data_IF_313888826522
#
_entry.id   IF_313888826522
#
_cell.length_a   1.000
_cell.length_b   1.000
_cell.length_c   1.000
_cell.angle_alpha   90.00
_cell.angle_beta   90.00
_cell.angle_gamma   90.00
#
_symmetry.space_group_name_H-M   'P 1'
#
loop_
_entity.id
_entity.type
_entity.pdbx_description
1 polymer ?
#
# COMPACT_ATOMS: atom_id res chain seq x y z
N UNK A 1 -12.22 47.27 24.93
CA UNK A 1 -11.40 46.13 25.58
C UNK A 1 -11.41 45.02 25.21
N UNK A 2 -11.87 44.64 24.15
CA UNK A 2 -11.36 43.16 23.23
C UNK A 2 -10.19 43.79 22.52
N UNK A 3 -9.35 44.37 22.31
CA UNK A 3 -8.23 45.00 21.60
C UNK A 3 -7.50 44.68 22.62
N UNK A 4 -7.57 45.00 23.90
CA UNK A 4 -6.81 45.51 25.16
C UNK A 4 -6.43 43.59 25.63
N UNK A 5 -7.31 42.57 25.88
CA UNK A 5 -6.89 41.60 25.98
C UNK A 5 -6.49 40.63 25.19
N UNK A 6 -6.40 41.07 23.67
CA UNK A 6 -5.87 39.89 22.44
C UNK A 6 -4.23 40.49 22.89
N UNK A 7 -3.91 41.34 22.83
CA UNK A 7 -2.79 42.26 23.28
C UNK A 7 -1.88 41.50 24.73
N UNK A 8 -2.69 41.51 25.62
CA UNK A 8 -2.79 40.66 26.51
C UNK A 8 -2.36 39.19 26.47
N UNK A 9 -2.88 38.46 26.05
CA UNK A 9 -2.86 37.01 25.31
C UNK A 9 -2.04 36.80 24.60
N UNK A 10 -1.56 37.81 23.76
CA UNK A 10 -0.14 37.66 22.96
C UNK A 10 0.80 37.81 23.79
N UNK A 11 0.81 39.00 24.95
CA UNK A 11 1.90 38.88 25.58
C UNK A 11 2.32 37.70 26.38
N UNK A 12 1.61 37.07 27.47
CA UNK A 12 1.64 35.80 27.65
C UNK A 12 1.85 34.98 26.69
N UNK A 13 1.19 35.01 25.52
CA UNK A 13 1.88 33.54 24.81
C UNK A 13 3.35 33.87 24.21
N UNK A 14 4.21 35.18 23.95
CA UNK A 14 5.58 35.16 23.39
C UNK A 14 6.52 35.03 24.63
N UNK A 15 5.79 35.43 25.72
CA UNK A 15 6.36 35.40 27.30
C UNK A 15 6.66 33.78 27.58
N UNK A 16 5.52 32.71 27.75
CA UNK A 16 5.23 31.58 27.60
C UNK A 16 6.41 30.84 26.72
N UNK A 17 6.18 31.01 25.30
CA UNK A 17 6.86 30.55 24.61
C UNK A 17 8.41 30.38 24.96
N UNK A 18 8.99 31.89 25.60
CA UNK A 18 10.78 31.87 26.13
C UNK A 18 10.37 30.69 27.16
N UNK A 19 9.50 31.04 27.86
CA UNK A 19 10.09 30.33 29.28
C UNK A 19 9.73 29.05 28.87
N UNK A 20 9.02 28.46 27.85
CA UNK A 20 9.12 27.11 27.40
C UNK A 20 10.76 26.72 26.72
N UNK A 21 11.02 27.50 25.81
CA UNK A 21 12.18 27.44 25.05
C UNK A 21 13.50 27.22 26.27
N UNK A 22 13.34 28.23 27.45
CA UNK A 22 14.43 28.18 28.07
C UNK A 22 14.27 27.13 29.46
N UNK A 23 13.18 26.15 29.03
CA UNK A 23 13.20 24.81 30.04
C UNK A 23 12.55 25.34 31.12
N UNK A 24 11.57 26.60 31.55
CA UNK A 24 10.97 26.79 32.84
C UNK A 24 9.75 26.40 32.52
N UNK A 25 9.27 25.30 32.74
CA UNK A 25 8.39 24.31 32.23
C UNK A 25 6.62 25.15 32.67
N UNK A 26 7.18 25.20 34.36
CA UNK A 26 6.16 25.73 35.52
C UNK A 26 5.11 26.90 34.62
N UNK A 27 6.63 27.81 34.57
CA UNK A 27 6.50 29.36 34.52
C UNK A 27 5.56 29.97 33.17
N UNK A 28 6.13 28.51 32.41
CA UNK A 28 5.56 28.58 30.94
C UNK A 28 3.93 28.05 31.04
N UNK A 29 3.76 27.47 31.78
CA UNK A 29 2.12 26.55 31.66
C UNK A 29 1.56 27.23 32.54
N UNK A 30 2.22 28.24 33.62
CA UNK A 30 1.27 29.51 34.52
C UNK A 30 0.77 30.69 32.73
N UNK A 31 2.23 30.93 32.50
CA UNK A 31 1.81 32.03 31.50
C UNK A 31 0.95 31.82 29.87
N UNK A 32 0.91 30.63 30.07
CA UNK A 32 0.01 30.10 29.16
C UNK A 32 -1.17 29.49 29.14
N UNK A 33 -1.48 29.50 30.83
CA UNK A 33 -3.23 29.47 31.03
C UNK A 33 -3.61 30.57 31.40
N UNK A 34 -3.16 31.73 31.42
CA UNK A 34 -3.36 33.05 31.57
C UNK A 34 -3.96 33.67 30.71
N UNK A 35 -2.88 33.46 29.17
CA UNK A 35 -2.96 33.59 27.67
C UNK A 35 -4.36 32.85 27.53
N UNK A 36 -4.88 31.57 27.68
CA UNK A 36 -5.93 30.69 27.23
C UNK A 36 -7.34 31.49 27.84
N UNK A 37 -7.20 32.10 29.15
CA UNK A 37 -8.05 32.86 29.76
C UNK A 37 -8.10 33.92 29.17
N UNK A 38 -7.49 34.45 29.15
CA UNK A 38 -7.40 36.13 28.19
C UNK A 38 -8.25 36.01 26.82
N UNK A 39 -7.35 34.88 25.91
CA UNK A 39 -8.28 34.68 24.54
C UNK A 39 -8.37 33.15 24.40
N UNK A 40 -9.75 32.54 25.34
CA UNK A 40 -10.47 31.04 24.88
C UNK A 40 -10.14 30.17 23.48
N UNK A 41 -10.27 31.08 22.64
CA UNK A 41 -10.82 30.65 21.40
C UNK A 41 -9.63 30.98 20.52
N UNK A 42 -8.45 31.23 20.83
CA UNK A 42 -7.25 31.19 20.05
C UNK A 42 -6.22 29.62 20.25
N UNK A 43 -6.86 29.13 19.36
CA UNK A 43 -6.30 27.46 19.69
C UNK A 43 -4.62 27.45 19.56
N UNK A 44 -3.82 28.37 18.89
CA UNK A 44 -2.12 28.78 19.16
C UNK A 44 -1.68 28.73 20.43
N UNK A 45 -2.69 29.36 21.62
CA UNK A 45 -2.70 29.00 23.08
C UNK A 45 -2.47 27.98 23.48
N UNK A 46 -3.60 27.40 23.49
CA UNK A 46 -3.93 25.92 23.54
C UNK A 46 -2.42 24.41 23.32
N UNK A 47 -2.38 24.83 22.23
CA UNK A 47 -1.47 24.27 21.25
C UNK A 47 -0.20 24.31 22.20
N UNK A 48 0.56 25.86 22.93
CA UNK A 48 1.52 25.88 23.31
C UNK A 48 1.43 25.42 24.80
N UNK A 49 0.27 25.89 25.04
CA UNK A 49 -0.13 25.14 26.65
C UNK A 49 -0.07 23.52 26.83
N UNK A 50 -0.11 22.81 25.96
CA UNK A 50 -0.15 21.81 25.87
C UNK A 50 1.49 21.27 25.61
N UNK A 51 1.78 21.36 24.79
CA UNK A 51 3.25 21.43 24.78
C UNK A 51 4.36 21.89 26.04
N UNK A 52 3.96 22.59 26.75
CA UNK A 52 4.34 23.35 28.55
C UNK A 52 3.74 21.85 29.51
N UNK A 53 2.67 21.88 29.37
CA UNK A 53 2.54 20.56 30.28
C UNK A 53 3.19 19.40 30.13
N UNK A 54 2.99 19.01 28.60
CA UNK A 54 3.52 17.96 28.68
C UNK A 54 4.64 17.84 28.94
N UNK A 55 5.64 18.73 28.56
CA UNK A 55 7.33 19.12 29.09
C UNK A 55 7.46 19.14 30.27
N UNK A 56 6.55 19.71 31.37
CA UNK A 56 6.65 19.78 32.30
C UNK A 56 6.25 18.22 33.28
N UNK A 57 5.27 17.50 32.68
CA UNK A 57 5.19 16.27 33.35
C UNK A 57 6.24 15.29 32.95
N UNK A 58 7.00 15.23 31.76
CA UNK A 58 7.94 14.33 31.65
C UNK A 58 9.43 14.90 32.38
N UNK A 59 9.67 16.23 32.52
CA UNK A 59 10.51 16.61 33.71
C UNK A 59 10.47 16.23 34.92
N UNK A 60 9.27 16.00 35.54
CA UNK A 60 8.73 15.60 36.46
C UNK A 60 8.40 14.39 37.46
N UNK A 61 8.26 13.47 36.26
CA UNK A 61 9.00 11.77 36.74
C UNK A 61 6.82 11.11 36.90
N UNK A 62 6.84 10.32 37.44
CA UNK A 62 5.61 9.37 37.49
C UNK A 62 4.84 9.93 38.62
N UNK A 63 3.53 10.31 38.91
CA UNK A 63 2.54 10.72 39.81
C UNK A 63 2.41 9.81 41.38
N UNK A 64 2.54 9.98 41.87
CA UNK A 64 2.86 8.90 43.72
C UNK A 64 1.09 8.73 43.30
N UNK A 65 0.44 7.83 44.24
CA UNK A 65 -0.74 7.60 44.47
C UNK A 65 -1.82 8.31 44.81
N UNK A 66 -1.60 8.97 45.89
CA UNK A 66 -2.15 10.46 46.43
C UNK A 66 -3.01 11.35 45.05
N UNK A 67 -2.11 11.47 44.14
CA UNK A 67 -2.12 12.25 42.61
C UNK A 67 -3.25 11.83 42.82
N UNK A 68 -3.68 10.46 42.28
CA UNK A 68 -4.97 9.27 41.15
C UNK A 68 -6.15 9.94 42.04
N UNK A 69 -6.13 9.94 43.24
CA UNK A 69 -7.32 10.32 43.89
C UNK A 69 -7.77 11.47 43.69
N UNK A 70 -6.97 12.39 43.10
CA UNK A 70 -6.88 14.14 43.04
C UNK A 70 -7.58 13.96 41.67
N UNK A 71 -7.03 13.67 40.93
CA UNK A 71 -7.31 13.46 39.33
C UNK A 71 -8.28 13.02 39.50
N UNK A 72 -9.26 11.85 40.02
CA UNK A 72 -10.82 11.47 40.07
C UNK A 72 -11.81 12.32 40.64
N UNK A 73 -11.15 13.04 41.33
CA UNK A 73 -12.41 14.12 41.89
C UNK A 73 -12.45 15.19 41.18
N UNK A 74 -11.09 15.80 40.33
CA UNK A 74 -11.06 16.76 39.04
C UNK A 74 -12.03 16.46 38.11
N UNK A 75 -11.90 15.25 37.86
CA UNK A 75 -13.27 13.84 36.61
C UNK A 75 -14.24 14.38 37.12
N UNK A 76 -14.80 14.30 37.78
CA UNK A 76 -15.76 14.19 38.65
C UNK A 76 -16.37 15.74 38.80
N UNK A 77 -15.58 16.61 39.00
CA UNK A 77 -16.03 18.14 38.78
C UNK A 77 -16.66 18.30 37.46
N UNK A 78 -15.22 18.26 36.57
CA UNK A 78 -15.61 18.77 35.60
C UNK A 78 -16.46 17.66 33.99
N UNK A 79 -17.15 16.49 34.74
CA UNK A 79 -18.59 15.71 34.07
C UNK A 79 -20.19 16.58 34.71
N UNK A 80 -19.64 16.71 36.34
CA UNK A 80 -20.43 17.49 36.87
C UNK A 80 -20.84 18.71 35.92
N UNK A 81 -19.65 20.01 35.53
CA UNK A 81 -20.28 21.12 34.92
C UNK A 81 -20.57 20.59 33.40
N UNK A 82 -20.34 19.86 32.88
CA UNK A 82 -20.42 19.10 31.36
C UNK A 82 -21.67 18.89 31.34
N UNK A 83 -22.66 18.31 32.50
CA UNK A 83 -23.98 17.55 32.41
C UNK A 83 -24.93 19.04 32.84
N UNK A 84 -24.17 19.88 33.67
CA UNK A 84 -24.60 21.13 33.51
C UNK A 84 -24.60 22.06 32.75
N UNK A 85 -24.48 21.44 31.55
CA UNK A 85 -24.18 22.90 30.34
C UNK A 85 -23.13 23.81 30.01
N UNK A 86 -22.25 23.74 31.79
CA UNK A 86 -21.25 24.77 31.83
C UNK A 86 -20.28 24.49 30.90
N UNK A 87 -19.89 24.03 30.18
CA UNK A 87 -18.71 23.99 28.94
C UNK A 87 -17.31 24.68 29.00
N UNK A 88 -17.43 26.28 29.33
CA UNK A 88 -16.66 26.59 29.10
C UNK A 88 -15.69 26.88 30.75
N UNK A 89 -16.50 26.94 31.78
CA UNK A 89 -15.92 26.42 33.21
C UNK A 89 -15.24 24.93 33.25
N UNK A 90 -16.02 23.62 32.44
CA UNK A 90 -15.61 22.57 32.61
C UNK A 90 -14.12 22.34 31.68
N UNK A 91 -14.33 23.59 30.83
CA UNK A 91 -12.61 23.36 29.58
C UNK A 91 -11.91 24.36 30.74
N UNK A 92 -12.07 24.96 31.76
CA UNK A 92 -11.03 25.80 32.66
C UNK A 92 -10.52 24.61 33.35
N UNK A 93 -11.06 23.98 34.29
CA UNK A 93 -11.21 22.70 35.38
C UNK A 93 -10.17 21.95 34.45
N UNK A 94 -10.82 21.28 33.29
CA UNK A 94 -10.08 20.21 32.60
C UNK A 94 -8.38 20.65 32.22
N UNK A 95 -7.96 21.96 31.90
CA UNK A 95 -6.83 22.38 31.77
C UNK A 95 -5.85 22.57 32.87
N UNK A 96 -6.85 22.97 34.17
CA UNK A 96 -5.85 22.72 35.71
C UNK A 96 -5.64 21.19 35.75
N UNK A 97 -6.73 20.42 35.49
CA UNK A 97 -6.12 18.81 35.63
C UNK A 97 -5.24 18.37 34.52
N UNK A 98 -4.93 18.66 33.39
CA UNK A 98 -4.09 18.47 32.53
C UNK A 98 -2.75 18.72 32.98
N UNK A 99 -2.75 20.44 33.36
CA UNK A 99 -1.01 20.80 34.35
C UNK A 99 -0.46 19.90 35.01
N UNK A 100 -1.35 18.67 36.12
CA UNK A 100 -1.24 17.73 36.66
C UNK A 100 -0.54 17.04 35.75
N UNK A 101 -1.27 16.03 35.12
CA UNK A 101 -1.24 14.45 34.05
C UNK A 101 -2.12 15.15 32.63
N UNK A 102 -1.20 15.69 31.45
CA UNK A 102 -1.47 16.04 29.90
C UNK A 102 -1.49 14.26 29.69
N UNK A 103 -0.92 13.48 30.02
CA UNK A 103 -0.86 12.06 28.85
C UNK A 103 -1.69 11.26 29.90
N UNK A 104 -2.66 10.60 30.79
CA UNK A 104 -3.33 10.03 31.20
C UNK A 104 -4.59 10.11 30.67
N UNK A 105 -4.98 8.44 29.92
CA UNK A 105 -5.91 8.70 29.07
C UNK A 105 -7.50 8.97 29.99
N UNK A 106 -7.61 8.92 30.89
CA UNK A 106 -9.19 9.31 31.22
C UNK A 106 -9.29 11.14 31.87
N UNK A 107 -7.73 11.84 31.48
CA UNK A 107 -7.68 13.21 31.96
C UNK A 107 -8.12 13.54 30.75
N UNK A 108 -7.55 12.78 29.54
CA UNK A 108 -7.51 13.46 28.47
C UNK A 108 -8.80 13.63 27.76
N UNK A 109 -9.26 12.52 28.37
CA UNK A 109 -11.09 12.14 27.65
C UNK A 109 -12.03 12.48 28.56
N UNK A 110 -11.66 13.38 29.34
CA UNK A 110 -12.73 14.60 30.72
C UNK A 110 -12.10 15.60 29.79
N UNK A 111 -11.28 16.04 29.47
CA UNK A 111 -11.05 17.24 28.55
C UNK A 111 -11.30 17.25 27.18
N UNK A 112 -11.75 15.83 26.65
CA UNK A 112 -12.53 16.23 25.12
C UNK A 112 -13.70 16.29 25.35
N UNK A 113 -14.50 15.14 26.46
CA UNK A 113 -15.61 15.49 26.93
C UNK A 113 -16.30 17.14 26.98
N UNK A 114 -15.22 18.20 27.82
CA UNK A 114 -15.35 19.34 28.52
C UNK A 114 -15.33 20.53 26.84
N UNK A 115 -14.62 20.17 26.03
CA UNK A 115 -14.49 20.47 24.97
C UNK A 115 -15.65 20.47 23.56
N UNK A 116 -16.21 19.48 23.60
CA UNK A 116 -17.29 19.15 23.22
C UNK A 116 -18.64 19.91 23.99
N UNK A 117 -18.56 20.22 25.31
CA UNK A 117 -19.59 20.13 26.04
C UNK A 117 -19.87 21.98 25.23
N UNK A 118 -18.91 22.82 25.36
CA UNK A 118 -18.69 23.84 24.79
C UNK A 118 -18.53 24.22 23.34
N UNK A 119 -18.85 22.95 22.40
CA UNK A 119 -19.12 23.26 21.13
C UNK A 119 -17.71 23.26 20.16
N UNK A 120 -16.38 23.08 21.12
CA UNK A 120 -14.91 23.64 20.25
C UNK A 120 -14.70 22.18 20.28
N UNK A 121 -14.71 21.96 18.88
CA UNK A 121 -14.38 20.74 18.26
C UNK A 121 -13.15 20.66 17.98
N UNK A 122 -12.79 21.78 17.78
CA UNK A 122 -11.16 22.21 17.33
C UNK A 122 -10.22 21.76 18.70
N UNK A 123 -10.83 22.26 20.08
CA UNK A 123 -10.11 22.42 20.89
C UNK A 123 -9.91 20.91 21.21
N UNK A 124 -10.98 19.99 21.31
CA UNK A 124 -10.46 18.21 21.57
C UNK A 124 -9.86 18.09 20.53
N UNK A 125 -9.90 18.61 18.91
CA UNK A 125 -8.67 17.79 18.30
C UNK A 125 -7.68 17.91 18.57
N UNK A 126 -7.09 19.27 19.22
CA UNK A 126 -5.80 19.54 20.01
C UNK A 126 -5.33 18.45 21.39
N UNK A 127 -6.19 18.14 21.70
CA UNK A 127 -6.03 17.58 23.39
C UNK A 127 -6.16 16.15 22.13
N UNK A 128 -6.48 15.74 21.76
CA UNK A 128 -6.25 14.49 21.35
C UNK A 128 -4.72 14.04 20.71
N UNK A 129 -4.53 15.12 19.69
CA UNK A 129 -3.35 14.83 18.69
C UNK A 129 -1.99 15.34 19.31
N UNK A 130 -2.19 15.72 20.51
CA UNK A 130 -0.89 16.19 21.53
C UNK A 130 -0.59 14.67 21.89
N UNK A 131 -2.02 13.67 23.15
CA UNK A 131 -1.87 12.51 23.71
C UNK A 131 -1.09 11.50 22.21
N UNK A 132 -1.37 12.05 21.07
CA UNK A 132 -1.16 10.97 20.03
C UNK A 132 0.18 10.95 19.81
N UNK A 133 0.90 12.12 19.51
CA UNK A 133 2.18 12.66 19.97
C UNK A 133 3.11 12.18 20.52
N UNK A 134 2.71 12.28 21.64
CA UNK A 134 3.19 11.82 22.81
C UNK A 134 2.77 10.74 23.83
N UNK A 135 2.32 9.60 23.02
CA UNK A 135 1.37 8.50 23.26
C UNK A 135 2.22 7.12 22.73
N UNK A 136 1.84 5.97 22.72
CA UNK A 136 2.22 4.99 21.84
C UNK A 136 2.00 5.02 20.26
N UNK A 137 1.92 6.65 19.80
CA UNK A 137 1.14 6.47 18.22
C UNK A 137 0.47 5.96 17.98
N UNK A 138 -1.01 5.25 18.76
CA UNK A 138 -1.30 4.28 18.05
C UNK A 138 -2.23 5.05 17.18
N UNK A 139 -2.93 3.93 16.24
CA UNK A 139 -3.50 4.21 15.03
C UNK A 139 -5.00 4.72 14.90
N UNK A 140 -5.55 3.76 16.46
CA UNK A 140 -7.16 4.18 16.69
C UNK A 140 -7.08 5.51 17.06
N UNK A 141 -5.81 6.00 17.82
CA UNK A 141 -6.24 7.47 18.17
C UNK A 141 -5.77 8.28 17.46
N UNK A 142 -4.79 7.68 16.52
CA UNK A 142 -4.51 9.01 15.17
C UNK A 142 -5.94 9.41 14.23
N UNK A 143 -6.85 7.79 13.93
CA UNK A 143 -7.90 8.34 13.88
C UNK A 143 -9.21 9.01 14.21
N UNK A 144 -9.18 8.77 15.78
CA UNK A 144 -10.04 9.79 16.49
C UNK A 144 -9.63 11.66 16.42
N UNK A 145 -8.05 11.68 16.04
CA UNK A 145 -7.85 13.28 15.63
C UNK A 145 -8.33 13.60 14.60
N UNK A 146 -8.17 12.55 13.25
CA UNK A 146 -8.89 13.31 12.20
C UNK A 146 -10.25 13.22 11.92
N UNK A 147 -11.14 12.24 13.03
CA UNK A 147 -12.41 12.69 13.27
C UNK A 147 -12.84 14.64 14.27
N UNK A 148 -12.01 14.15 14.80
CA UNK A 148 -12.35 15.24 14.93
C UNK A 148 -11.54 16.98 14.86
N UNK A 149 -10.75 16.88 13.54
CA UNK A 149 -10.68 17.89 12.75
C UNK A 149 -11.51 18.10 11.69
N UNK A 150 -12.41 17.29 11.29
CA UNK A 150 -13.43 17.28 10.19
C UNK A 150 -14.88 17.29 10.70
N UNK A 151 -14.90 17.16 12.02
CA UNK A 151 -16.03 18.02 12.91
C UNK A 151 -15.83 19.44 13.39
N UNK A 152 -14.17 19.96 13.42
CA UNK A 152 -14.14 21.13 13.40
C UNK A 152 -13.99 22.24 11.57
N UNK A 153 -14.39 21.49 11.05
CA UNK A 153 -14.19 21.37 9.36
C UNK A 153 -12.45 21.86 8.75
N UNK A 154 -11.20 21.37 9.99
CA UNK A 154 -9.74 21.89 9.48
C UNK A 154 -9.82 20.67 8.69
N UNK A 155 -9.90 20.95 7.77
CA UNK A 155 -10.17 19.89 6.06
C UNK A 155 -8.31 19.51 6.19
N UNK A 156 -7.56 20.05 6.14
CA UNK A 156 -5.89 20.13 5.98
C UNK A 156 -5.56 19.35 7.03
N UNK A 157 -6.15 19.55 8.59
CA UNK A 157 -5.07 18.65 9.46
C UNK A 157 -5.84 17.66 9.43
N UNK A 158 -7.27 17.28 9.17
CA UNK A 158 -7.87 15.98 9.05
C UNK A 158 -7.28 15.04 7.52
N UNK A 159 -7.13 15.76 6.75
CA UNK A 159 -6.28 14.87 5.90
C UNK A 159 -4.86 14.63 6.13
N UNK A 160 -4.44 15.30 6.44
CA UNK A 160 -2.94 15.52 7.57
C UNK A 160 -2.82 13.93 8.45
N UNK A 161 -3.64 13.77 9.26
CA UNK A 161 -3.65 12.82 9.97
C UNK A 161 -4.36 11.31 9.22
N UNK A 162 -5.41 11.53 8.09
CA UNK A 162 -5.46 10.29 6.93
C UNK A 162 -4.42 9.93 6.29
N UNK A 163 -3.98 10.90 6.40
CA UNK A 163 -2.30 10.64 5.13
C UNK A 163 -1.60 9.39 5.90
N UNK A 164 -1.11 9.92 7.51
CA UNK A 164 -0.26 9.26 8.22
C UNK A 164 -1.09 7.71 8.49
N UNK A 165 -2.60 8.10 8.32
CA UNK A 165 -3.01 6.98 9.23
C UNK A 165 -2.97 5.80 7.61
N UNK A 166 -3.10 6.38 6.09
CA UNK A 166 -2.94 5.51 5.22
C UNK A 166 -1.59 5.18 5.28
N UNK A 167 -0.37 5.74 5.79
CA UNK A 167 0.71 5.07 5.79
C UNK A 167 0.92 3.92 6.51
N UNK A 168 0.23 3.93 7.59
CA UNK A 168 0.38 2.72 8.38
C UNK A 168 -0.87 1.80 8.75
N UNK A 169 -1.80 1.93 7.60
CA UNK A 169 -2.76 0.79 7.27
C UNK A 169 -2.93 0.86 5.07
N UNK A 170 -1.78 0.63 4.72
CA UNK A 170 -2.11 0.83 3.41
C UNK A 170 -3.25 0.21 2.61
N UNK A 171 -3.23 -1.29 3.69
CA UNK A 171 -4.87 -2.12 2.84
C UNK A 171 -6.11 -1.62 3.21
N UNK A 172 -6.26 -0.62 4.53
CA UNK A 172 -7.56 -0.15 4.61
C UNK A 172 -8.32 0.74 3.73
N UNK A 173 -9.27 -0.03 2.51
CA UNK A 173 -9.73 0.71 2.02
C UNK A 173 -10.50 1.77 2.57
N UNK A 174 -11.12 1.76 3.82
CA UNK A 174 -12.00 2.88 4.00
C UNK A 174 -11.12 3.50 4.85
N UNK A 175 -9.62 3.61 5.23
CA UNK A 175 -9.00 4.79 5.58
C UNK A 175 -8.74 5.63 4.08
N UNK A 176 -8.40 5.03 2.97
CA UNK A 176 -8.49 5.04 1.65
C UNK A 176 -9.65 6.25 1.15
N UNK A 177 -10.65 5.89 1.36
CA UNK A 177 -12.23 6.64 0.89
C UNK A 177 -12.27 7.98 1.92
N UNK A 178 -11.90 7.40 3.02
CA UNK A 178 -12.12 8.50 3.74
C UNK A 178 -11.23 9.84 3.77
N UNK A 179 -9.34 9.56 3.37
CA UNK A 179 -8.86 10.09 3.06
C UNK A 179 -9.39 11.02 1.59
N UNK A 180 -9.45 10.47 0.93
CA UNK A 180 -9.84 10.84 -0.84
C UNK A 180 -11.16 11.87 -0.42
N UNK A 181 -12.41 11.30 0.32
CA UNK A 181 -13.11 12.43 0.50
C UNK A 181 -12.91 13.61 1.64
N UNK A 182 -11.69 13.37 2.57
CA UNK A 182 -11.56 14.86 3.16
C UNK A 182 -10.74 15.82 2.74
N UNK A 183 -10.14 14.86 1.50
CA UNK A 183 -8.98 15.98 0.12
C UNK A 183 -10.04 16.43 -0.80
N UNK A 184 -11.12 16.12 -0.97
CA UNK A 184 -12.17 16.85 -2.20
C UNK A 184 -12.53 17.70 -1.14
N UNK A 185 -13.06 17.99 0.53
CA UNK A 185 -13.42 18.62 1.30
C UNK A 185 -12.20 19.91 1.18
N UNK A 186 -11.30 19.54 1.75
CA UNK A 186 -10.00 20.36 2.14
C UNK A 186 -9.77 21.12 0.60
N UNK A 187 -9.45 20.55 -0.51
CA UNK A 187 -9.62 21.73 -1.74
C UNK A 187 -11.25 22.31 -2.03
N UNK A 188 -12.02 22.02 -2.03
CA UNK A 188 -13.93 22.93 -1.56
C UNK A 188 -13.69 23.85 -0.63
N UNK A 189 -12.97 23.86 0.41
CA UNK A 189 -13.23 24.74 1.09
C UNK A 189 -12.11 25.72 1.52
N UNK A 190 -10.45 25.03 1.16
CA UNK A 190 -9.33 26.39 0.10
C UNK A 190 -9.63 27.16 -1.14
N UNK A 191 -10.63 26.37 -2.38
CA UNK A 191 -11.35 27.35 -3.09
C UNK A 191 -11.76 28.44 -2.88
N UNK A 192 -12.65 28.48 -1.46
CA UNK A 192 -13.70 29.62 -1.43
C UNK A 192 -13.13 30.50 -0.43
N UNK A 193 -12.04 30.08 0.81
CA UNK A 193 -11.41 30.86 1.81
C UNK A 193 -10.39 32.32 0.97
N UNK A 194 -9.92 31.20 0.36
CA UNK A 194 -8.68 32.03 -0.54
C UNK A 194 -8.68 33.56 -1.38
N UNK A 195 -10.46 33.52 -2.21
CA UNK A 195 -10.90 34.21 -2.88
C UNK A 195 -11.25 35.28 -2.89
N UNK A 196 -11.47 35.33 -0.88
CA UNK A 196 -12.20 36.52 -0.46
C UNK A 196 -11.31 37.63 0.15
N UNK A 197 -10.44 38.33 -0.78
CA UNK A 197 -10.10 39.57 -0.63
C UNK A 197 -8.62 40.25 -0.62
N UNK A 198 -7.76 39.16 -0.96
CA UNK A 198 -6.49 39.70 -1.41
C UNK A 198 -6.00 39.64 -3.16
N UNK A 199 -5.62 40.67 -3.73
CA UNK A 199 -5.05 41.09 -4.87
C UNK A 199 -3.80 40.32 -4.45
N UNK A 200 -3.25 39.59 -5.38
CA UNK A 200 -1.94 38.61 -5.23
C UNK A 200 -2.45 37.06 -5.06
N UNK A 201 -3.60 37.09 -5.27
CA UNK A 201 -4.38 35.31 -4.86
C UNK A 201 -3.96 35.00 -6.84
N UNK A 202 -3.99 35.22 -7.78
CA UNK A 202 -3.74 35.21 -9.04
C UNK A 202 -2.28 34.70 -9.64
N UNK A 203 -1.49 34.87 -9.12
CA UNK A 203 0.35 34.70 -9.28
C UNK A 203 0.60 33.35 -9.02
N UNK A 204 0.08 33.23 -7.52
CA UNK A 204 0.03 32.09 -6.70
C UNK A 204 -1.16 31.00 -6.93
N UNK A 205 -2.10 31.52 -7.54
CA UNK A 205 -3.17 30.08 -7.72
C UNK A 205 -2.10 29.60 -9.05
N UNK A 206 -0.83 30.53 -10.07
CA UNK A 206 -0.57 29.94 -11.07
C UNK A 206 0.22 28.70 -10.37
N UNK A 207 1.10 28.97 -9.83
CA UNK A 207 2.25 28.68 -9.42
C UNK A 207 1.97 27.02 -8.31
N UNK A 208 0.95 27.21 -7.35
CA UNK A 208 -0.29 26.18 -6.90
C UNK A 208 -0.65 25.63 -7.73
N UNK A 209 -1.37 25.54 -8.96
CA UNK A 209 -2.03 25.24 -9.82
C UNK A 209 -1.18 24.50 -10.50
N UNK A 210 0.01 24.66 -10.89
CA UNK A 210 1.11 24.14 -11.90
C UNK A 210 1.56 23.03 -10.92
N UNK A 211 2.00 23.06 -9.16
CA UNK A 211 2.59 22.17 -8.41
C UNK A 211 1.20 21.22 -8.19
N UNK A 212 0.33 22.02 -7.47
CA UNK A 212 -0.76 21.05 -7.59
C UNK A 212 -1.66 19.82 -8.57
N UNK A 213 -1.49 20.61 -10.07
CA UNK A 213 -1.30 19.91 -11.04
C UNK A 213 0.00 19.17 -11.52
N UNK A 214 0.97 19.11 -11.02
CA UNK A 214 1.98 18.18 -10.93
C UNK A 214 1.97 17.22 -10.11
N UNK A 215 1.55 17.73 -8.48
CA UNK A 215 1.02 16.53 -7.66
C UNK A 215 -0.08 15.60 -7.64
N UNK A 216 -0.93 16.24 -8.77
CA UNK A 216 -2.08 15.28 -8.78
C UNK A 216 -1.74 14.42 -9.98
N UNK A 217 -1.23 15.13 -11.09
CA UNK A 217 -0.18 14.16 -12.10
C UNK A 217 0.39 13.14 -11.77
N UNK A 218 1.58 13.00 -10.46
CA UNK A 218 2.10 12.05 -9.67
C UNK A 218 1.17 11.75 -9.11
N UNK A 219 0.57 11.50 -8.29
CA UNK A 219 -0.95 10.86 -7.88
C UNK A 219 -1.38 10.18 -8.55
N UNK A 220 -1.67 10.68 -10.55
CA UNK A 220 -2.55 9.53 -10.46
C UNK A 220 -2.14 8.01 -10.99
N UNK A 221 -3.00 7.31 -10.74
CA UNK A 221 -2.53 5.96 -10.94
C UNK A 221 -1.90 5.78 -12.35
N UNK A 222 -2.13 6.22 -13.39
CA UNK A 222 -2.16 6.22 -14.83
C UNK A 222 -2.20 8.03 -15.72
N UNK A 223 -0.47 8.14 -15.64
CA UNK A 223 -0.55 9.34 -16.51
C UNK A 223 -0.18 9.41 -17.81
N UNK A 224 -1.24 9.98 -18.71
CA UNK A 224 -1.17 9.85 -19.93
C UNK A 224 -0.91 11.59 -20.71
N UNK A 225 -1.50 11.24 -22.31
CA UNK A 225 -1.04 12.47 -23.04
C UNK A 225 -0.23 13.51 -22.56
N UNK A 226 -0.14 14.80 -22.63
CA UNK A 226 0.79 15.73 -22.35
C UNK A 226 0.98 15.73 -20.58
N UNK A 227 0.24 15.51 -19.82
CA UNK A 227 0.83 15.60 -18.13
C UNK A 227 2.44 14.05 -18.59
N UNK A 228 2.00 13.16 -19.23
CA UNK A 228 3.23 12.49 -19.05
C UNK A 228 4.53 12.87 -19.83
N UNK A 229 4.28 13.80 -20.95
CA UNK A 229 5.42 14.30 -21.45
C UNK A 229 6.15 15.47 -20.46
N UNK A 230 5.51 15.98 -19.91
CA UNK A 230 6.55 17.01 -19.04
C UNK A 230 6.92 16.11 -17.72
N UNK A 231 6.20 15.28 -17.36
CA UNK A 231 7.18 14.57 -16.06
C UNK A 231 7.82 13.22 -16.86
N UNK A 232 7.94 13.19 -17.71
CA UNK A 232 9.18 12.59 -18.46
C UNK A 232 10.53 13.32 -19.01
N UNK A 233 10.29 15.00 -19.09
CA UNK A 233 11.06 15.65 -19.30
C UNK A 233 11.91 15.90 -18.24
N UNK A 234 11.01 16.56 -17.05
CA UNK A 234 11.26 16.76 -15.73
C UNK A 234 12.39 15.38 -15.41
N UNK A 235 12.16 13.98 -15.73
CA UNK A 235 12.85 13.06 -14.96
C UNK A 235 13.84 13.00 -15.66
N UNK A 236 14.55 13.52 -17.06
CA UNK A 236 15.30 13.78 -17.69
C UNK A 236 16.25 14.37 -17.64
N UNK A 237 15.59 15.96 -17.35
CA UNK A 237 16.59 17.02 -16.74
C UNK A 237 16.96 16.91 -15.02
N UNK A 238 16.49 15.42 -14.60
CA UNK A 238 16.69 15.10 -13.31
C UNK A 238 18.23 14.04 -13.42
N UNK A 239 17.99 13.42 -14.55
CA UNK A 239 18.63 12.31 -15.01
C UNK A 239 20.04 13.14 -15.73
N UNK A 240 19.71 14.11 -16.20
CA UNK A 240 21.20 14.88 -16.43
C UNK A 240 22.24 15.51 -15.48
N UNK A 241 21.47 16.20 -14.44
CA UNK A 241 22.00 16.88 -13.40
C UNK A 241 22.33 15.48 -11.85
N UNK A 242 22.17 14.34 -11.98
CA UNK A 242 22.50 13.13 -10.96
C UNK A 242 22.10 11.91 -12.21
N UNK A 243 23.38 11.79 -12.94
CA UNK A 243 23.15 10.63 -14.21
C UNK A 243 23.50 9.10 -13.79
N UNK A 244 24.17 9.55 -12.00
CA UNK A 244 24.66 7.83 -11.26
C UNK A 244 22.88 7.65 -10.37
N UNK A 245 22.01 8.30 -10.43
CA UNK A 245 21.18 8.42 -9.56
C UNK A 245 20.25 7.37 -10.28
N UNK A 246 19.99 5.93 -10.16
CA UNK A 246 18.94 4.89 -10.60
C UNK A 246 17.78 4.71 -10.49
N UNK A 247 17.33 5.69 -9.24
CA UNK A 247 15.75 5.64 -9.25
C UNK A 247 14.84 6.38 -10.27
N UNK A 248 16.41 7.63 -10.46
CA UNK A 248 15.09 8.15 -11.82
C UNK A 248 15.47 7.56 -13.06
N UNK A 249 16.12 6.90 -13.48
CA UNK A 249 16.16 6.15 -14.62
C UNK A 249 14.79 5.01 -14.69
N UNK A 250 14.79 4.04 -12.93
CA UNK A 250 13.41 3.83 -12.98
C UNK A 250 11.88 4.24 -12.92
N UNK A 251 12.27 5.51 -12.05
CA UNK A 251 11.12 5.98 -12.42
C UNK A 251 10.61 6.78 -14.31
N UNK A 252 11.76 6.74 -14.86
CA UNK A 252 11.60 7.13 -16.33
C UNK A 252 11.01 6.42 -17.14
N UNK A 253 11.61 4.58 -16.73
CA UNK A 253 11.35 3.78 -17.31
C UNK A 253 9.88 3.34 -17.10
N UNK A 254 9.66 3.57 -15.93
CA UNK A 254 7.71 3.37 -15.39
C UNK A 254 7.20 4.29 -16.41
N UNK A 255 7.41 5.63 -16.83
CA UNK A 255 6.52 6.57 -17.25
C UNK A 255 6.51 6.43 -18.69
N UNK A 256 7.34 5.83 -19.44
CA UNK A 256 7.29 5.39 -20.40
C UNK A 256 6.53 4.04 -20.83
N UNK A 257 6.62 3.06 -20.01
CA UNK A 257 5.97 1.58 -20.03
C UNK A 257 4.35 2.22 -19.68
N UNK A 258 3.93 2.90 -19.09
CA UNK A 258 2.74 3.45 -18.73
C UNK A 258 1.96 4.09 -19.53
N UNK A 259 2.65 4.70 -20.46
CA UNK A 259 2.29 5.46 -22.03
C UNK A 259 2.67 4.61 -23.03
N UNK A 260 2.96 3.49 -22.43
CA UNK A 260 2.91 2.63 -24.23
C UNK A 260 4.40 2.87 -25.00
N UNK A 261 5.02 3.42 -24.41
CA UNK A 261 6.32 4.32 -25.20
C UNK A 261 7.75 3.10 -24.64
N UNK A 262 7.60 1.82 -25.61
CA UNK A 262 8.16 1.19 -24.84
C UNK A 262 9.70 0.70 -25.33
N UNK A 263 9.76 1.29 -27.07
CA UNK A 263 11.09 1.21 -27.35
C UNK A 263 11.74 2.36 -26.25
N UNK A 264 11.45 3.08 -25.84
CA UNK A 264 12.18 4.42 -25.37
C UNK A 264 12.22 3.83 -23.57
N UNK A 265 11.50 2.77 -22.89
CA UNK A 265 11.93 2.51 -21.59
C UNK A 265 12.68 1.40 -21.98
N UNK A 266 12.84 0.54 -22.99
CA UNK A 266 13.85 -0.15 -23.11
C UNK A 266 15.66 -0.10 -23.36
N UNK A 267 15.44 1.09 -23.76
CA UNK A 267 16.78 2.48 -24.10
C UNK A 267 17.27 2.89 -22.43
N UNK A 268 16.32 3.38 -21.99
CA UNK A 268 16.41 3.60 -20.53
C UNK A 268 16.38 3.04 -20.09
N UNK A 269 16.05 1.74 -19.70
CA UNK A 269 16.77 0.50 -19.05
C UNK A 269 17.77 -0.01 -19.08
N UNK A 270 18.15 -0.19 -20.89
CA UNK A 270 19.44 -0.86 -20.96
C UNK A 270 20.65 0.25 -20.43
N UNK A 271 20.31 1.27 -20.60
CA UNK A 271 21.14 2.47 -20.08
C UNK A 271 21.07 2.39 -18.44
N UNK A 272 20.18 2.18 -17.60
CA UNK A 272 20.04 1.91 -16.26
C UNK A 272 21.13 0.87 -15.60
N UNK A 273 20.99 -0.05 -16.66
CA UNK A 273 21.93 -1.05 -16.30
C UNK A 273 23.09 -1.14 -16.94
N UNK A 274 23.25 -0.27 -17.32
CA UNK A 274 24.95 -0.37 -17.79
C UNK A 274 25.56 0.42 -16.69
N UNK A 275 25.07 1.51 -16.29
CA UNK A 275 25.51 2.70 -15.45
C UNK A 275 25.45 1.78 -14.03
N UNK A 276 24.99 1.05 -13.76
CA UNK A 276 24.69 0.39 -12.43
C UNK A 276 25.77 -0.34 -12.33
N UNK A 277 26.46 -1.19 -13.15
CA UNK A 277 27.36 -2.17 -13.38
C UNK A 277 27.56 -2.80 -12.32
N UNK A 278 26.05 -3.34 -11.90
CA UNK A 278 26.48 -4.74 -11.13
C UNK A 278 24.86 -5.51 -11.64
N UNK A 279 24.97 -6.49 -11.20
CA UNK A 279 24.01 -7.78 -11.66
C UNK A 279 22.03 -7.06 -10.58
N UNK A 280 21.80 -6.59 -11.25
CA UNK A 280 19.92 -6.06 -10.40
C UNK A 280 18.90 -7.23 -11.19
N UNK A 281 18.52 -8.25 -10.51
CA UNK A 281 17.20 -8.55 -10.72
C UNK A 281 15.83 -8.09 -11.27
N UNK A 282 15.60 -6.90 -10.43
CA UNK A 282 15.04 -6.25 -10.89
C UNK A 282 14.60 -5.38 -11.84
N UNK A 283 15.70 -4.87 -12.33
CA UNK A 283 16.01 -4.19 -13.28
C UNK A 283 16.21 -5.20 -14.75
N UNK A 284 16.80 -6.40 -14.55
CA UNK A 284 16.68 -7.23 -15.64
C UNK A 284 15.09 -7.63 -15.81
N UNK A 285 14.51 -7.91 -14.42
CA UNK A 285 12.95 -8.68 -14.98
C UNK A 285 11.89 -7.43 -15.67
N UNK A 286 12.34 -6.50 -15.03
CA UNK A 286 11.49 -5.25 -15.77
C UNK A 286 12.00 -5.09 -16.96
N UNK A 287 13.07 -5.21 -17.63
CA UNK A 287 13.45 -4.56 -18.99
C UNK A 287 12.85 -6.20 -19.95
N UNK A 288 13.15 -7.34 -19.14
CA UNK A 288 12.43 -8.41 -19.99
C UNK A 288 11.07 -8.03 -20.14
N UNK A 289 10.36 -7.58 -19.31
CA UNK A 289 8.73 -7.54 -19.21
C UNK A 289 8.19 -6.29 -20.67
N UNK A 290 9.27 -5.08 -20.40
CA UNK A 290 9.00 -4.25 -21.41
C UNK A 290 9.18 -4.78 -22.65
N UNK A 291 10.12 -5.65 -22.91
CA UNK A 291 10.61 -6.46 -24.44
C UNK A 291 9.00 -7.20 -24.72
N UNK A 292 8.83 -7.82 -24.16
CA UNK A 292 7.50 -8.78 -24.06
C UNK A 292 6.24 -7.52 -24.48
N UNK A 293 6.01 -6.56 -24.07
CA UNK A 293 4.98 -5.99 -24.42
C UNK A 293 5.51 -5.24 -25.24
N UNK A 294 6.62 -4.51 -26.00
CA UNK A 294 7.01 -4.20 -27.33
C UNK A 294 6.78 -4.71 -28.54
N UNK A 295 6.86 -6.12 -28.17
CA UNK A 295 6.58 -6.97 -29.40
C UNK A 295 4.98 -7.23 -29.15
N UNK A 296 4.53 -7.14 -27.82
CA UNK A 296 3.04 -7.52 -28.21
C UNK A 296 2.29 -6.32 -29.10
N UNK A 297 2.38 -5.32 -28.78
CA UNK A 297 1.49 -4.18 -29.65
C UNK A 297 2.58 -4.17 -31.01
N UNK A 298 3.55 -5.01 -31.21
CA UNK A 298 4.25 -4.60 -32.41
C UNK A 298 3.19 -5.77 -33.09
N UNK A 299 2.80 -6.59 -33.01
CA UNK A 299 1.81 -7.85 -32.80
C UNK A 299 0.46 -7.50 -33.48
N UNK A 300 0.19 -6.72 -32.59
CA UNK A 300 -0.87 -6.01 -32.41
C UNK A 300 -1.38 -4.91 -33.77
N UNK A 301 -0.51 -4.41 -34.05
CA UNK A 301 -0.17 -3.42 -35.20
C UNK A 301 -0.29 -3.99 -36.45
N UNK A 302 0.32 -5.03 -36.50
CA UNK A 302 0.85 -5.86 -37.75
C UNK A 302 -0.40 -6.28 -38.12
N UNK A 303 -1.51 -7.09 -36.92
CA UNK A 303 -2.57 -7.69 -37.19
C UNK A 303 -3.66 -6.65 -37.71
N UNK A 304 -3.27 -5.41 -37.14
CA UNK A 304 -4.35 -4.68 -37.42
C UNK A 304 -4.34 -3.94 -38.88
N UNK A 305 -2.64 -3.87 -38.80
CA UNK A 305 -2.53 -3.74 -40.34
C UNK A 305 -2.51 -4.69 -41.86
N UNK A 306 -3.57 -5.62 -41.30
CA UNK A 306 -3.61 -6.88 -42.35
C UNK A 306 -2.50 -7.62 -42.39
N UNK A 307 -1.23 -7.75 -41.80
CA UNK A 307 -0.19 -7.84 -42.06
C UNK A 307 0.57 -9.64 -41.15
N UNK A 308 -0.53 -10.59 -41.47
CA UNK A 308 -0.47 -11.44 -40.83
C UNK A 308 0.73 -12.06 -40.46
N UNK A 309 1.29 -12.69 -42.44
CA UNK A 309 2.36 -13.57 -42.39
C UNK A 309 3.37 -12.40 -41.01
N UNK A 310 3.89 -11.24 -41.08
CA UNK A 310 4.93 -10.57 -40.51
C UNK A 310 4.39 -10.47 -38.95
N UNK A 311 2.88 -10.26 -38.44
CA UNK A 311 2.91 -10.65 -37.33
C UNK A 311 3.20 -12.04 -36.78
N UNK A 312 3.35 -12.96 -37.47
CA UNK A 312 3.34 -14.88 -37.07
C UNK A 312 4.95 -14.71 -37.00
N UNK A 313 5.66 -14.13 -37.34
CA UNK A 313 7.19 -13.47 -37.35
C UNK A 313 7.69 -13.12 -36.15
N UNK A 314 7.20 -12.14 -36.30
CA UNK A 314 7.04 -11.29 -34.69
C UNK A 314 6.86 -12.12 -33.30
N UNK A 315 5.82 -12.73 -33.66
CA UNK A 315 5.66 -13.20 -32.36
C UNK A 315 6.06 -14.75 -32.29
N UNK A 316 6.88 -15.15 -33.41
CA UNK A 316 8.04 -16.12 -33.23
C UNK A 316 9.55 -15.65 -32.90
N UNK A 317 9.62 -14.26 -33.19
CA UNK A 317 10.79 -13.56 -32.45
C UNK A 317 10.62 -13.41 -30.84
N UNK A 318 9.62 -13.10 -30.72
CA UNK A 318 9.16 -12.59 -28.73
C UNK A 318 9.39 -13.73 -28.14
N UNK A 319 8.92 -14.61 -29.01
CA UNK A 319 8.88 -16.07 -27.75
C UNK A 319 10.21 -16.80 -28.29
N UNK A 320 11.05 -16.33 -29.08
CA UNK A 320 12.87 -16.79 -29.34
C UNK A 320 13.29 -15.89 -27.99
N UNK A 321 12.99 -14.85 -27.93
CA UNK A 321 13.84 -13.94 -27.18
C UNK A 321 13.50 -13.93 -25.76
N UNK A 322 12.69 -14.53 -25.34
CA UNK A 322 11.82 -14.62 -24.15
C UNK A 322 12.45 -16.08 -23.63
N UNK A 323 13.25 -16.70 -24.23
CA UNK A 323 13.84 -17.91 -24.00
C UNK A 323 15.19 -17.56 -23.80
N UNK A 324 15.76 -16.85 -25.06
CA UNK A 324 16.99 -16.60 -24.93
C UNK A 324 17.55 -16.03 -23.28
N UNK A 325 16.48 -14.99 -23.06
CA UNK A 325 16.72 -14.00 -22.22
C UNK A 325 16.70 -14.58 -20.39
N UNK A 326 15.49 -15.45 -20.35
CA UNK A 326 15.32 -16.19 -19.44
C UNK A 326 16.85 -17.38 -18.98
N UNK A 327 17.58 -17.90 -20.38
CA UNK A 327 18.61 -18.68 -19.87
C UNK A 327 19.72 -17.75 -19.50
N UNK A 328 19.91 -16.56 -20.31
CA UNK A 328 21.29 -15.90 -19.79
C UNK A 328 20.41 -14.99 -18.23
N UNK A 329 19.14 -14.97 -18.08
CA UNK A 329 19.18 -15.07 -16.40
C UNK A 329 19.26 -16.21 -16.12
N UNK A 330 18.75 -16.74 -16.01
CA UNK A 330 19.45 -18.00 -15.37
C UNK A 330 20.95 -18.40 -14.93
N UNK A 331 21.66 -18.00 -16.49
CA UNK A 331 23.34 -18.26 -16.06
C UNK A 331 23.60 -16.66 -15.03
N UNK A 332 23.35 -15.49 -15.18
CA UNK A 332 23.59 -14.70 -14.14
C UNK A 332 23.15 -14.95 -12.46
N UNK A 333 22.13 -15.21 -12.86
CA UNK A 333 21.45 -15.70 -11.08
C UNK A 333 21.35 -17.06 -10.78
N UNK A 334 22.00 -17.55 -10.64
CA UNK A 334 22.16 -19.42 -10.31
C UNK A 334 20.96 -19.90 -9.42
N UNK A 335 21.38 -18.96 -8.36
CA UNK A 335 20.70 -19.45 -7.63
C UNK A 335 19.21 -19.05 -7.41
N UNK A 336 18.71 -18.22 -8.47
CA UNK A 336 17.63 -17.90 -8.15
C UNK A 336 16.30 -19.35 -8.93
N UNK A 337 16.03 -19.68 -7.64
CA UNK A 337 15.01 -21.19 -8.05
C UNK A 337 13.50 -21.14 -8.61
N UNK A 338 13.24 -19.21 -8.73
CA UNK A 338 12.33 -18.98 -9.68
C UNK A 338 11.99 -18.64 -11.28
N UNK A 339 13.60 -18.26 -11.54
CA UNK A 339 14.29 -18.11 -12.67
C UNK A 339 14.01 -19.36 -12.82
N UNK A 340 14.39 -20.49 -12.54
CA UNK A 340 14.68 -21.72 -13.16
C UNK A 340 13.59 -22.44 -13.71
N UNK A 341 12.11 -22.35 -12.48
CA UNK A 341 11.16 -22.57 -12.91
C UNK A 341 10.52 -22.05 -13.92
N UNK A 342 10.37 -20.66 -14.42
CA UNK A 342 10.04 -20.06 -15.46
C UNK A 342 10.71 -20.35 -16.67
N UNK A 343 12.32 -20.79 -16.70
CA UNK A 343 12.90 -21.34 -17.39
C UNK A 343 12.38 -22.71 -18.12
N UNK A 344 12.38 -23.37 -16.96
CA UNK A 344 11.67 -24.66 -17.31
C UNK A 344 10.26 -24.98 -18.03
N UNK A 345 9.21 -24.28 -17.61
CA UNK A 345 8.37 -23.74 -18.10
C UNK A 345 8.04 -23.81 -19.98
N UNK A 346 9.17 -22.30 -19.87
CA UNK A 346 9.32 -22.34 -21.08
C UNK A 346 9.90 -23.67 -22.34
N UNK A 347 11.34 -24.30 -21.78
CA UNK A 347 11.16 -25.08 -22.11
C UNK A 347 10.68 -26.16 -22.40
N UNK A 348 9.49 -26.69 -21.68
CA UNK A 348 8.39 -27.52 -21.52
C UNK A 348 7.48 -27.19 -22.99
N UNK A 349 7.00 -25.99 -22.83
CA UNK A 349 6.35 -25.65 -23.47
C UNK A 349 6.80 -25.78 -25.09
N UNK A 350 7.98 -25.61 -25.63
CA UNK A 350 8.71 -25.85 -26.69
C UNK A 350 9.14 -27.18 -27.28
N UNK A 351 9.26 -27.55 -25.86
CA UNK A 351 9.30 -29.20 -26.61
C UNK A 351 10.91 -29.44 -25.72
N UNK A 352 11.49 -28.86 -25.47
CA UNK A 352 13.39 -29.46 -24.71
C UNK A 352 12.83 -30.20 -23.12
N UNK A 353 12.36 -30.90 -23.74
CA UNK A 353 12.21 -31.94 -22.16
C UNK A 353 13.16 -32.14 -21.21
N UNK A 354 14.15 -32.02 -22.15
CA UNK A 354 15.26 -33.10 -20.95
C UNK A 354 16.11 -31.17 -20.07
N UNK A 355 16.20 -30.16 -21.02
CA UNK A 355 16.17 -28.95 -20.68
C UNK A 355 15.48 -28.21 -19.31
N UNK A 356 13.52 -28.96 -19.64
CA UNK A 356 13.18 -28.28 -18.76
C UNK A 356 12.87 -29.53 -17.46
N UNK A 357 13.55 -30.92 -17.53
CA UNK A 357 13.55 -31.39 -16.77
C UNK A 357 14.71 -31.20 -15.23
N UNK A 358 15.66 -30.68 -16.29
CA UNK A 358 17.21 -30.04 -14.96
C UNK A 358 16.87 -28.81 -14.17
N UNK A 359 16.04 -27.80 -15.24
CA UNK A 359 15.68 -26.69 -14.43
C UNK A 359 14.49 -26.92 -13.44
N UNK A 360 13.69 -27.82 -13.90
CA UNK A 360 12.65 -27.73 -13.14
C UNK A 360 12.54 -28.70 -11.63
N UNK A 361 13.82 -29.52 -11.71
CA UNK A 361 14.82 -30.38 -10.46
C UNK A 361 15.28 -29.16 -9.70
N UNK A 362 15.41 -28.35 -9.69
CA UNK A 362 16.21 -27.35 -8.85
C UNK A 362 15.10 -26.60 -8.63
N UNK A 363 14.09 -26.54 -9.33
CA UNK A 363 12.89 -24.88 -9.03
C UNK A 363 12.10 -25.80 -8.00
N UNK A 364 12.25 -26.95 -7.82
CA UNK A 364 11.42 -28.11 -6.74
C UNK A 364 12.00 -27.37 -5.82
N UNK A 365 13.08 -26.99 -5.12
CA UNK A 365 13.58 -26.77 -4.18
C UNK A 365 13.13 -25.10 -3.36
N UNK A 366 12.41 -24.36 -4.16
CA UNK A 366 11.52 -23.26 -4.37
C UNK A 366 10.38 -23.92 -3.14
N UNK A 367 10.24 -23.23 -2.25
CA UNK A 367 8.60 -23.30 -1.62
C UNK A 367 7.67 -22.77 -2.05
N UNK A 368 7.86 -21.79 -2.89
CA UNK A 368 6.73 -20.88 -3.80
C UNK A 368 6.29 -21.83 -4.93
N UNK A 369 7.50 -22.38 -5.77
CA UNK A 369 7.00 -22.85 -7.02
C UNK A 369 6.84 -24.47 -6.94
N UNK A 370 7.23 -24.84 -6.01
CA UNK A 370 7.87 -26.73 -5.81
C UNK A 370 6.54 -27.22 -6.38
N UNK A 371 5.43 -27.22 -5.96
CA UNK A 371 4.09 -27.55 -6.46
C UNK A 371 3.73 -27.95 -7.94
N UNK A 372 4.07 -26.46 -8.61
CA UNK A 372 3.98 -26.15 -9.77
C UNK A 372 4.73 -26.98 -10.49
N UNK A 373 6.60 -26.87 -10.01
CA UNK A 373 7.75 -27.47 -10.68
C UNK A 373 7.24 -28.95 -10.62
N UNK A 374 6.64 -29.71 -9.57
CA UNK A 374 6.61 -31.00 -9.66
C UNK A 374 5.31 -31.42 -10.70
N UNK A 375 4.08 -30.73 -11.18
CA UNK A 375 3.40 -30.85 -11.82
C UNK A 375 3.88 -30.94 -13.38
N UNK A 376 4.91 -30.08 -13.27
CA UNK A 376 5.60 -29.51 -15.33
C UNK A 376 6.58 -30.53 -14.93
N UNK A 377 7.32 -31.34 -14.49
CA UNK A 377 8.27 -32.38 -14.12
C UNK A 377 7.52 -33.88 -14.57
N UNK A 378 5.94 -34.00 -14.13
CA UNK A 378 5.09 -34.79 -14.35
C UNK A 378 4.72 -34.79 -15.58
N UNK A 379 4.42 -33.48 -16.68
CA UNK A 379 4.01 -33.32 -17.83
C UNK A 379 5.44 -33.51 -18.76
N UNK A 380 6.49 -33.15 -18.28
CA UNK A 380 8.08 -33.45 -19.07
C UNK A 380 8.17 -35.13 -18.83
N UNK A 381 7.84 -36.06 -17.67
CA UNK A 381 7.96 -37.44 -18.10
C UNK A 381 6.79 -37.77 -18.88
N UNK A 382 5.50 -37.50 -18.77
CA UNK A 382 4.19 -37.90 -19.87
C UNK A 382 4.71 -38.02 -21.58
N UNK A 383 5.14 -36.42 -21.88
CA UNK A 383 5.85 -36.51 -23.19
C UNK A 383 7.39 -37.48 -23.36
N UNK A 384 8.16 -37.27 -22.52
CA UNK A 384 8.86 -38.95 -22.93
C UNK A 384 8.57 -40.10 -22.64
N UNK A 385 6.96 -40.25 -22.67
CA UNK A 385 6.32 -41.53 -22.31
C UNK A 385 6.54 -42.47 -20.50
N UNK A 386 7.28 -41.50 -19.94
CA UNK A 386 7.89 -41.85 -18.45
C UNK A 386 6.66 -42.10 -17.61
N UNK A 387 5.42 -43.01 -18.22
CA UNK A 387 4.28 -42.79 -17.15
C UNK A 387 4.64 -43.21 -15.62
N UNK A 388 5.20 -43.82 -15.28
CA UNK A 388 5.40 -44.58 -13.60
C UNK A 388 6.50 -43.14 -13.05
N UNK A 389 7.01 -42.31 -13.43
CA UNK A 389 7.59 -41.20 -13.26
C UNK A 389 6.70 -40.20 -12.79
N UNK A 390 5.88 -40.06 -13.90
CA UNK A 390 5.37 -39.63 -13.93
C UNK A 390 3.75 -38.90 -13.15
N UNK A 391 3.29 -40.42 -12.71
CA UNK A 391 2.91 -41.05 -11.41
C UNK A 391 2.85 -40.24 -10.16
N UNK A 392 4.49 -40.83 -9.83
CA UNK A 392 5.52 -40.18 -8.82
C UNK A 392 5.23 -39.00 -8.74
N UNK A 393 5.25 -37.89 -9.35
CA UNK A 393 5.60 -36.63 -9.54
C UNK A 393 4.08 -36.19 -8.83
N UNK A 394 3.20 -36.58 -9.52
CA UNK A 394 1.53 -36.39 -9.57
C UNK A 394 1.34 -36.65 -8.43
N UNK A 395 1.60 -37.51 -7.56
CA UNK A 395 1.21 -37.67 -6.11
C UNK A 395 1.50 -37.36 -5.27
N UNK A 396 2.72 -36.90 -5.41
CA UNK A 396 3.88 -36.44 -4.63
C UNK A 396 3.13 -34.90 -4.61
N UNK A 397 2.84 -34.00 -5.60
CA UNK A 397 2.07 -32.75 -5.80
C UNK A 397 0.76 -32.90 -4.92
N UNK A 398 0.16 -34.12 -5.08
CA UNK A 398 -1.67 -33.98 -4.72
C UNK A 398 -1.46 -33.96 -2.99
N UNK A 399 -0.75 -34.84 -2.68
CA UNK A 399 -0.37 -35.55 -1.11
C UNK A 399 0.17 -34.22 -0.28
N UNK A 400 0.87 -33.09 -1.19
CA UNK A 400 1.74 -32.14 -0.92
C UNK A 400 0.03 -31.02 -0.62
N UNK A 401 -0.78 -30.64 -1.61
CA UNK A 401 -1.56 -30.12 -1.59
C UNK A 401 -2.52 -30.27 -0.63
N UNK A 402 -2.87 -29.29 0.33
CA UNK A 402 -4.72 -29.76 1.23
C UNK A 402 -5.92 -29.67 0.71
N UNK A 403 -6.12 -28.51 -0.25
CA UNK A 403 -7.38 -28.21 -0.85
C UNK A 403 -7.86 -28.20 -2.15
N UNK A 404 -8.97 -28.36 -2.70
CA UNK A 404 -9.24 -29.13 -4.20
C UNK A 404 -8.82 -27.53 -4.88
N UNK A 405 -7.57 -26.67 -4.66
CA UNK A 405 -7.19 -25.59 -5.51
C UNK A 405 -7.23 -25.88 -7.19
N UNK A 406 -6.83 -24.45 -8.10
CA UNK A 406 -6.85 -25.08 -9.41
C UNK A 406 -5.82 -25.96 -9.58
N UNK A 407 -4.53 -25.84 -8.94
CA UNK A 407 -3.26 -27.04 -9.17
C UNK A 407 -3.65 -28.31 -9.06
N UNK A 408 -4.23 -28.62 -7.56
CA UNK A 408 -5.02 -29.58 -7.19
C UNK A 408 -5.66 -30.55 -8.54
N UNK A 409 -6.64 -30.33 -8.96
CA UNK A 409 -7.45 -30.06 -9.87
C UNK A 409 -6.86 -30.31 -11.39
N UNK A 410 -5.59 -29.83 -11.34
CA UNK A 410 -4.71 -30.41 -12.79
C UNK A 410 -4.18 -31.76 -12.51
N UNK A 411 -3.42 -31.31 -11.46
CA UNK A 411 -2.94 -33.02 -10.98
C UNK A 411 -4.10 -34.32 -10.94
N UNK A 412 -4.86 -33.88 -10.30
CA UNK A 412 -5.51 -35.09 -9.90
C UNK A 412 -6.23 -35.65 -11.43
N UNK A 413 -6.45 -34.68 -12.11
CA UNK A 413 -7.25 -35.06 -13.42
C UNK A 413 -6.04 -35.74 -14.43
N UNK A 414 -4.62 -35.01 -14.45
CA UNK A 414 -3.71 -35.83 -15.02
C UNK A 414 -3.42 -37.40 -14.83
N UNK A 415 -3.51 -37.34 -12.84
CA UNK A 415 -3.19 -38.88 -12.43
C UNK A 415 -4.70 -39.74 -12.97
N UNK A 416 -5.89 -38.86 -13.40
CA UNK A 416 -6.78 -39.75 -14.28
C UNK A 416 -7.12 -40.33 -15.33
N UNK A 417 -5.84 -39.70 -16.09
CA UNK A 417 -5.70 -39.67 -17.77
C UNK A 417 -4.60 -40.73 -17.38
N UNK A 418 -3.44 -41.01 -16.37
CA UNK A 418 -2.79 -41.49 -16.30
C UNK A 418 -3.43 -43.32 -15.75
N UNK A 419 -4.37 -43.25 -15.44
CA UNK A 419 -4.56 -44.52 -14.83
C UNK A 419 -5.76 -44.86 -15.82
N UNK A 420 -6.53 -43.83 -16.36
CA UNK A 420 -6.69 -44.53 -17.84
C UNK A 420 -6.57 -44.94 -18.93
N UNK A 421 -5.32 -44.24 -19.35
CA UNK A 421 -3.81 -44.87 -20.06
C UNK A 421 -3.85 -46.52 -19.51
N UNK A 422 -3.49 -46.47 -18.47
CA UNK A 422 -3.05 -47.92 -17.80
C UNK A 422 -3.89 -49.07 -17.98
N UNK A 423 -5.57 -48.45 -18.07
CA UNK A 423 -6.57 -49.45 -17.92
C UNK A 423 -7.12 -49.61 -16.73
N UNK A 424 -6.84 -48.85 -15.63
CA UNK A 424 -7.08 -48.58 -14.49
C UNK A 424 -8.44 -48.30 -14.78
N UNK A 425 -9.75 -48.43 -14.98
CA UNK A 425 -10.77 -47.48 -14.88
C UNK A 425 -11.19 -47.44 -13.58
N UNK A 426 -11.18 -47.97 -12.92
CA UNK A 426 -11.90 -47.70 -11.48
C UNK A 426 -11.57 -46.96 -10.83
N UNK A 427 -9.62 -46.57 -10.81
CA UNK A 427 -9.08 -45.64 -10.33
C UNK A 427 -8.81 -44.29 -10.98
N UNK A 428 -9.31 -44.40 -12.24
CA UNK A 428 -9.20 -42.81 -13.19
C UNK A 428 -10.61 -42.53 -13.01
N UNK A 429 -11.82 -43.43 -12.85
CA UNK A 429 -13.21 -42.84 -12.54
C UNK A 429 -13.16 -41.94 -11.28
N UNK A 430 -12.20 -42.75 -9.71
CA UNK A 430 -12.03 -42.02 -8.65
C UNK A 430 -11.60 -40.97 -8.77
N UNK A 431 -10.43 -40.47 -9.50
CA UNK A 431 -9.92 -39.09 -9.52
C UNK A 431 -10.38 -38.29 -10.41
N UNK A 432 -11.61 -38.33 -11.52
CA UNK A 432 -12.25 -37.66 -12.53
C UNK A 432 -13.60 -37.36 -11.56
N UNK A 433 -13.94 -38.56 -10.73
CA UNK A 433 -15.08 -37.76 -9.50
C UNK A 433 -14.88 -36.61 -8.43
N UNK A 434 -13.29 -37.09 -7.53
CA UNK A 434 -12.75 -36.12 -6.98
C UNK A 434 -12.74 -34.68 -7.94
N UNK A 435 -12.41 -34.64 -8.99
CA UNK A 435 -12.55 -33.20 -10.07
C UNK A 435 -13.60 -32.61 -10.04
N UNK A 436 -14.54 -33.56 -10.32
CA UNK A 436 -16.19 -33.34 -10.56
C UNK A 436 -16.29 -32.43 -9.38
N UNK A 437 -16.65 -33.15 -8.63
CA UNK A 437 -17.02 -32.57 -7.16
C UNK A 437 -16.44 -31.08 -7.01
N UNK A 438 -15.92 -30.65 -7.16
CA UNK A 438 -14.89 -29.45 -7.16
C UNK A 438 -15.41 -28.33 -8.20
N UNK A 439 -15.42 -29.11 -9.43
CA UNK A 439 -15.22 -28.04 -10.48
C UNK A 439 -15.85 -29.08 -11.67
N UNK A 440 -17.32 -28.80 -12.33
CA UNK A 440 -18.16 -29.61 -13.29
C UNK A 440 -17.63 -29.21 -14.57
N UNK A 441 -17.08 -28.11 -14.47
CA UNK A 441 -16.64 -27.85 -15.96
C UNK A 441 -14.95 -27.73 -16.49
N UNK A 442 -14.91 -28.00 -15.67
CA UNK A 442 -13.33 -28.86 -15.57
C UNK A 442 -12.71 -29.16 -17.21
N UNK A 443 -11.71 -28.85 -17.95
CA UNK A 443 -11.48 -29.51 -19.39
C UNK A 443 -12.63 -30.21 -19.87
N UNK A 444 -12.27 -31.24 -20.20
CA UNK A 444 -13.20 -32.48 -20.68
C UNK A 444 -13.86 -33.43 -19.86
N UNK A 445 -13.77 -33.46 -18.54
CA UNK A 445 -13.94 -34.50 -17.24
C UNK A 445 -15.28 -34.97 -17.94
N UNK A 446 -16.53 -34.22 -18.21
CA UNK A 446 -17.53 -34.91 -17.95
C UNK A 446 -17.91 -36.10 -19.26
N UNK A 447 -17.10 -35.63 -20.34
CA UNK A 447 -16.74 -36.72 -21.09
C UNK A 447 -16.34 -37.73 -21.04
N UNK A 448 -15.18 -37.87 -20.18
CA UNK A 448 -14.26 -38.90 -19.95
C UNK A 448 -14.69 -39.48 -18.80
N UNK A 449 -15.68 -38.95 -17.97
CA UNK A 449 -16.44 -39.74 -16.97
C UNK A 449 -17.59 -40.46 -17.16
N UNK A 450 -17.70 -40.10 -18.28
CA UNK A 450 -19.06 -41.15 -19.01
C UNK A 450 -18.54 -42.40 -19.32
N UNK A 451 -17.28 -42.12 -20.49
CA UNK A 451 -17.16 -42.82 -21.09
C UNK A 451 -16.31 -44.22 -20.40
N UNK A 452 -15.63 -43.58 -19.26
CA UNK A 452 -14.99 -45.08 -18.41
C UNK A 452 -15.95 -45.35 -17.93
N UNK A 453 -17.20 -44.77 -16.93
CA UNK A 453 -18.02 -45.14 -16.40
C UNK A 453 -18.91 -46.18 -17.23
N UNK A 454 -19.01 -46.15 -19.13
CA UNK A 454 -19.64 -47.17 -19.80
C UNK A 454 -18.46 -48.63 -20.17
N UNK A 455 -17.30 -47.92 -19.96
CA UNK A 455 -16.42 -48.90 -19.71
C UNK A 455 -15.92 -50.00 -18.88
N UNK A 456 -16.50 -49.45 -17.52
CA UNK A 456 -16.71 -50.19 -16.49
C UNK A 456 -17.63 -50.79 -16.56
N UNK A 457 -18.98 -50.68 -16.87
CA UNK A 457 -20.16 -51.33 -16.88
C UNK A 457 -20.44 -52.06 -17.59
N UNK A 458 -19.35 -52.12 -19.09
CA UNK A 458 -18.77 -53.19 -20.13
C UNK A 458 -17.94 -54.22 -19.95
N UNK A 459 -17.75 -54.18 -19.24
CA UNK A 459 -16.39 -55.18 -18.13
C UNK A 459 -16.94 -56.03 -16.73
N UNK A 460 -17.80 -55.70 -16.12
CA UNK A 460 -18.73 -56.04 -15.37
C UNK A 460 -19.94 -56.80 -16.17
N UNK A 461 -20.38 -56.94 -17.48
CA UNK A 461 -21.34 -57.66 -18.22
C UNK A 461 -20.26 -59.05 -18.99
#
# INVERSE_FOLDING_TARGET
MAVDLAQKAQNFMNRGRQALESGRFELAMELLMEAVKAAPDVLEARKLLRTAQIANFKSKGKPGLGAKIGYMLARQKIMGLVKKGKGAEAMEEAEKLLCQNPLDPDNIEAAVKAAEAAGKTDHAAVTVEAAYECGRKDPALLERVANYYQMAKDWARARDAYLKLAQIKPGDQRIQQLLKNTEAQATMNAGWEQTAGKKGGFQALIANKEQAKRLDQANKAVVTGDDADALIAEKLAQIEKEPKNMNFRRALARLYIQNKRYAEAIECLQAAIEVAGAMDPELDRMLSQTYVQYYTQRIEELRAAGEEEEAQKTEQERDQFVLDDLAARVERYPNDLHLRYELGTQYFKWGYYDEALENLQLAQKSPKDRLWALYYLAMCFLKKEQTDMAVMQLETARDAIPTMDDLKKKVVYQLGLCAEKAGDLEKAYQYYKDVYAADVGFEDLSQRMLAVSQALKAKQS
#
